data_IF_296629149794
#
_entry.id   IF_296629149794
#
_cell.length_a   1.000
_cell.length_b   1.000
_cell.length_c   1.000
_cell.angle_alpha   90.00
_cell.angle_beta   90.00
_cell.angle_gamma   90.00
#
_symmetry.space_group_name_H-M   'P 1'
#
loop_
_entity.id
_entity.type
_entity.pdbx_description
1 polymer ?
#
# COMPACT_ATOMS: atom_id res chain seq x y z
N UNK A 1 0.86 -14.02 9.45
CA UNK A 1 -0.04 -13.98 8.51
C UNK A 1 0.81 -13.70 7.17
N UNK A 2 0.48 -13.75 5.95
CA UNK A 2 1.55 -13.97 4.65
C UNK A 2 1.50 -13.01 3.97
N UNK A 3 2.25 -11.92 3.75
CA UNK A 3 2.43 -10.53 2.82
C UNK A 3 2.09 -10.98 1.50
N UNK A 4 2.64 -12.35 1.12
CA UNK A 4 3.00 -12.93 0.18
C UNK A 4 1.54 -13.12 -0.73
N UNK A 5 -0.07 -13.64 0.12
CA UNK A 5 -0.56 -13.82 -0.10
C UNK A 5 -1.68 -12.46 -1.14
N UNK A 6 -1.16 -11.30 -0.42
CA UNK A 6 -1.65 -9.66 -1.08
C UNK A 6 -1.07 -9.19 -2.11
N UNK A 7 0.39 -9.03 -2.09
CA UNK A 7 0.92 -9.02 -3.06
C UNK A 7 1.91 -9.64 -3.99
N UNK A 8 2.34 -9.33 -4.92
CA UNK A 8 3.02 -9.46 -6.01
C UNK A 8 4.30 -8.59 -6.52
N UNK A 9 5.00 -9.46 -7.08
CA UNK A 9 6.42 -7.81 -7.34
C UNK A 9 6.35 -7.37 -8.58
N UNK A 10 5.22 -7.39 -8.78
CA UNK A 10 4.55 -6.62 -10.48
C UNK A 10 3.58 -5.63 -10.14
N UNK A 11 3.18 -5.49 -8.18
CA UNK A 11 2.73 -4.77 -7.84
C UNK A 11 3.31 -3.82 -6.88
N UNK A 12 4.69 -4.17 -7.04
CA UNK A 12 5.98 -3.20 -6.21
C UNK A 12 6.40 -2.17 -7.46
N UNK A 13 6.29 -0.52 -6.68
CA UNK A 13 7.01 -0.03 -7.58
C UNK A 13 8.24 1.06 -6.63
N UNK A 14 9.01 1.10 -7.23
CA UNK A 14 9.97 1.69 -6.06
C UNK A 14 10.69 3.46 -6.37
N UNK A 15 10.13 3.63 -7.73
CA UNK A 15 10.52 5.07 -8.34
C UNK A 15 9.22 5.64 -8.54
N UNK A 16 7.93 5.66 -8.00
CA UNK A 16 6.99 5.69 -8.51
C UNK A 16 7.10 7.32 -8.48
N UNK A 17 6.89 8.20 -9.41
CA UNK A 17 7.17 9.61 -10.14
C UNK A 17 5.47 10.16 -9.48
N UNK A 18 5.38 10.52 -8.37
CA UNK A 18 3.84 10.73 -7.64
C UNK A 18 4.70 11.78 -6.48
N UNK A 19 4.09 13.59 -7.00
CA UNK A 19 3.95 14.39 -6.54
C UNK A 19 3.00 14.91 -5.22
N UNK A 20 2.15 14.14 -5.65
CA UNK A 20 0.69 14.61 -4.84
C UNK A 20 0.21 13.11 -4.11
N UNK A 21 -0.75 13.53 -2.69
CA UNK A 21 -1.52 12.47 -2.75
C UNK A 21 -2.21 11.42 -3.96
N UNK A 22 -2.82 12.38 -4.55
CA UNK A 22 -4.18 11.62 -5.45
C UNK A 22 -2.99 11.07 -6.47
N UNK A 23 -2.14 11.49 -6.96
CA UNK A 23 -1.07 10.99 -7.48
C UNK A 23 -0.70 9.64 -7.16
N UNK A 24 -0.08 9.64 -6.06
CA UNK A 24 0.15 8.41 -5.49
C UNK A 24 -0.95 6.97 -5.23
N UNK A 25 -1.98 7.62 -5.03
CA UNK A 25 -3.29 6.71 -4.96
C UNK A 25 -3.82 6.47 -6.37
N UNK A 26 -3.55 7.19 -7.45
CA UNK A 26 -3.26 6.52 -8.77
C UNK A 26 -2.72 6.05 -9.50
N UNK A 27 -1.02 6.02 -9.13
CA UNK A 27 -0.41 4.79 -9.50
C UNK A 27 -0.39 3.72 -8.97
N UNK A 28 -1.07 3.57 -6.94
CA UNK A 28 -1.46 1.83 -6.96
C UNK A 28 -2.82 1.46 -7.21
N UNK A 29 -3.32 2.64 -8.15
CA UNK A 29 -4.81 2.02 -8.72
C UNK A 29 -4.19 1.21 -9.80
N UNK A 30 -3.09 2.00 -10.91
CA UNK A 30 -2.64 1.09 -11.90
C UNK A 30 -1.46 0.11 -11.87
N UNK A 31 -1.19 0.16 -10.42
CA UNK A 31 -0.57 -1.27 -10.55
C UNK A 31 -1.81 -2.34 -9.98
N UNK A 32 -2.88 -2.33 -9.26
CA UNK A 32 -3.90 -3.25 -8.92
C UNK A 32 -4.59 -3.72 -10.65
N UNK A 33 -4.61 -3.24 -11.09
CA UNK A 33 -4.77 -3.42 -12.69
C UNK A 33 -4.25 -4.91 -13.23
N UNK A 34 -3.03 -4.93 -12.74
CA UNK A 34 -1.57 -6.27 -13.16
C UNK A 34 -2.30 -7.48 -13.14
N UNK A 35 -3.41 -7.59 -11.98
CA UNK A 35 -3.74 -9.00 -11.54
C UNK A 35 -5.09 -8.96 -11.56
N UNK A 36 -5.87 -7.81 -11.74
CA UNK A 36 -7.69 -7.91 -11.88
C UNK A 36 -7.64 -6.60 -13.16
N UNK A 37 -7.52 -7.08 -14.46
CA UNK A 37 -7.58 -6.41 -15.44
C UNK A 37 -8.94 -5.81 -16.03
N UNK A 38 -9.65 -6.63 -15.45
CA UNK A 38 -11.71 -6.40 -15.55
C UNK A 38 -12.00 -5.53 -14.62
N UNK A 39 -11.19 -4.95 -13.54
CA UNK A 39 -11.94 -3.64 -12.69
C UNK A 39 -10.96 -2.42 -13.20
N UNK A 40 -11.83 -1.52 -13.69
CA UNK A 40 -11.36 -0.17 -13.83
C UNK A 40 -10.37 0.13 -13.03
N UNK A 41 -9.17 0.95 -13.01
CA UNK A 41 -8.32 1.41 -12.31
C UNK A 41 -9.04 2.83 -11.45
N UNK A 42 -10.17 3.45 -11.95
CA UNK A 42 -11.30 4.77 -11.69
C UNK A 42 -11.79 3.78 -10.56
N UNK A 43 -12.60 3.03 -10.24
CA UNK A 43 -13.29 2.45 -9.41
C UNK A 43 -12.18 1.96 -8.38
N UNK A 44 -10.81 1.43 -8.59
CA UNK A 44 -10.19 1.34 -7.28
C UNK A 44 -9.27 2.61 -6.75
N UNK A 45 -9.71 3.63 -7.40
CA UNK A 45 -8.81 4.93 -6.96
C UNK A 45 -10.20 5.44 -6.52
N UNK A 46 -11.33 5.30 -6.80
CA UNK A 46 -12.60 5.78 -6.21
C UNK A 46 -13.11 5.36 -4.71
N UNK A 47 -12.18 4.49 -4.50
CA UNK A 47 -12.45 3.28 -3.72
C UNK A 47 -11.07 3.83 -2.68
N UNK A 48 -10.29 3.70 -2.57
CA UNK A 48 -9.22 4.15 -1.95
C UNK A 48 -9.25 5.88 -1.53
N UNK A 49 -9.96 6.95 -2.61
CA UNK A 49 -10.14 8.46 -2.15
C UNK A 49 -11.36 8.09 -1.19
N UNK A 50 -12.59 7.62 -1.37
CA UNK A 50 -13.42 7.94 -0.75
C UNK A 50 -13.14 7.22 1.29
N UNK A 51 -12.17 6.82 1.40
CA UNK A 51 -11.44 6.02 2.41
C UNK A 51 -10.44 7.14 3.04
N UNK A 52 -9.98 7.89 2.37
CA UNK A 52 -9.12 8.64 2.51
C UNK A 52 -9.85 9.83 3.26
N UNK A 53 -10.91 10.45 2.22
CA UNK A 53 -11.33 11.37 2.53
C UNK A 53 -11.82 11.23 4.18
N UNK A 54 -12.33 10.17 4.72
CA UNK A 54 -12.99 10.00 6.42
C UNK A 54 -12.24 10.22 7.05
N UNK A 55 -10.60 10.38 6.71
CA UNK A 55 -9.30 10.49 7.63
C UNK A 55 -8.33 10.08 6.97
N UNK A 56 -6.96 10.88 6.77
CA UNK A 56 -5.74 10.40 6.74
C UNK A 56 -5.34 8.94 6.87
N UNK A 57 -5.19 8.25 5.92
CA UNK A 57 -4.36 7.02 6.31
C UNK A 57 -2.80 6.69 6.14
N UNK A 58 -1.98 8.01 6.88
CA UNK A 58 -0.95 7.90 7.47
C UNK A 58 -0.05 7.67 8.53
N UNK A 59 0.12 6.39 8.92
CA UNK A 59 0.89 5.82 10.05
C UNK A 59 1.30 6.99 11.12
N UNK A 60 2.05 7.59 10.37
CA UNK A 60 3.27 8.58 10.73
C UNK A 60 4.43 8.18 10.18
N UNK A 61 5.40 8.55 10.47
CA UNK A 61 7.02 8.22 10.38
C UNK A 61 7.48 8.17 9.23
N UNK A 62 6.94 8.71 7.96
CA UNK A 62 6.89 8.88 6.59
C UNK A 62 6.07 7.35 6.00
N UNK A 63 4.78 6.77 6.93
CA UNK A 63 4.28 5.66 6.37
C UNK A 63 3.11 6.29 5.25
N UNK A 64 2.14 5.84 4.71
CA UNK A 64 0.56 5.33 4.77
C UNK A 64 0.44 4.18 4.76
N UNK A 65 -1.15 3.51 4.90
CA UNK A 65 -1.81 2.09 4.46
C UNK A 65 -3.03 2.60 3.65
N UNK A 66 -3.18 3.13 2.34
CA UNK A 66 -4.78 3.43 2.06
C UNK A 66 -4.91 2.31 1.49
N UNK A 67 -6.38 2.18 2.12
CA UNK A 67 -7.10 0.65 1.89
C UNK A 67 -8.42 1.20 1.69
N UNK A 68 -9.01 0.16 1.02
CA UNK A 68 -10.59 0.65 0.23
C UNK A 68 -11.37 -0.98 0.23
N UNK A 69 -12.66 -0.89 0.30
CA UNK A 69 -13.52 -1.44 -0.43
C UNK A 69 -13.67 -2.12 -1.66
N UNK A 70 -13.77 -3.01 -2.34
CA UNK A 70 -13.82 -2.87 -3.98
C UNK A 70 -14.97 -4.03 -4.63
N UNK A 71 -15.92 -3.35 -5.25
CA UNK A 71 -16.98 -4.25 -6.07
C UNK A 71 -16.48 -5.45 -7.15
N UNK A 72 -16.98 -6.35 -7.20
CA UNK A 72 -16.18 -7.44 -8.30
C UNK A 72 -15.04 -7.82 -7.72
N UNK A 73 -14.14 -7.61 -6.72
CA UNK A 73 -12.64 -8.39 -6.45
C UNK A 73 -13.14 -9.78 -5.51
N UNK A 74 -12.07 -10.51 -6.12
CA UNK A 74 -13.02 -11.97 -5.35
C UNK A 74 -11.72 -12.31 -4.17
N UNK A 75 -10.49 -11.60 -3.92
CA UNK A 75 -9.68 -11.88 -2.65
C UNK A 75 -8.77 -10.32 -2.22
N UNK A 76 -8.48 -10.46 -1.32
CA UNK A 76 -7.40 -8.57 -0.92
C UNK A 76 -6.64 -8.89 -1.82
N UNK A 77 -6.45 -7.82 -2.26
CA UNK A 77 -5.11 -7.43 -2.91
C UNK A 77 -4.18 -6.44 -2.21
N UNK A 78 -2.83 -6.54 -2.34
CA UNK A 78 -2.01 -5.26 -1.77
C UNK A 78 -0.75 -4.84 -3.08
N UNK A 79 -0.75 -3.60 -3.05
CA UNK A 79 0.33 -2.87 -3.75
C UNK A 79 1.04 -2.07 -2.88
N UNK A 80 2.52 -1.73 -3.26
CA UNK A 80 3.32 -0.91 -2.77
C UNK A 80 3.95 -0.67 -3.66
N UNK A 81 4.62 1.10 -3.14
CA UNK A 81 5.03 2.03 -3.79
C UNK A 81 6.37 2.65 -2.77
N UNK A 82 7.70 2.94 -3.28
CA UNK A 82 8.18 3.69 -2.88
C UNK A 82 8.85 4.95 -3.51
N UNK A 83 8.29 6.01 -2.92
CA UNK A 83 8.65 7.18 -3.47
C UNK A 83 9.90 8.31 -3.87
N UNK A 84 10.64 8.34 -4.59
CA UNK A 84 11.83 9.21 -4.32
C UNK A 84 11.61 10.74 -3.55
N UNK A 85 10.81 10.93 -3.51
CA UNK A 85 10.72 12.10 -2.37
C UNK A 85 8.98 11.95 -1.90
N UNK A 86 9.61 12.30 -0.88
CA UNK A 86 8.15 12.36 0.45
C UNK A 86 7.51 12.86 0.03
N UNK A 87 6.08 13.21 0.08
CA UNK A 87 5.18 13.95 -0.49
C UNK A 87 4.24 14.23 1.38
N UNK A 88 3.54 15.44 1.29
CA UNK A 88 2.39 15.49 2.01
C UNK A 88 1.29 14.46 1.96
N UNK A 89 0.89 14.17 3.15
CA UNK A 89 -0.11 12.84 2.92
C UNK A 89 -0.59 13.33 4.10
N UNK A 90 -0.87 14.56 4.66
CA UNK A 90 -1.75 14.92 5.58
C UNK A 90 -1.22 13.86 6.56
N UNK A 91 -0.25 13.36 7.49
CA UNK A 91 -0.67 13.00 8.09
C UNK A 91 -0.65 13.06 9.56
N UNK A 92 -0.76 12.41 10.72
CA UNK A 92 -1.17 12.83 11.73
C UNK A 92 -0.18 13.51 12.68
N UNK A 93 1.16 12.99 12.32
CA UNK A 93 2.72 13.41 12.80
C UNK A 93 3.16 14.89 12.16
N UNK A 94 2.79 15.05 10.98
CA UNK A 94 2.89 16.04 10.34
C UNK A 94 3.88 15.58 8.99
N UNK A 95 4.32 14.58 9.61
CA UNK A 95 5.85 14.06 8.60
C UNK A 95 5.09 13.85 7.07
N UNK A 96 6.49 13.94 5.97
CA UNK A 96 5.49 13.91 4.47
C UNK A 96 6.06 11.94 4.58
N UNK A 97 5.07 11.56 4.01
CA UNK A 97 5.37 9.96 3.48
C UNK A 97 5.95 9.51 2.32
N UNK A 98 6.90 8.43 2.33
CA UNK A 98 7.78 8.03 1.10
C UNK A 98 7.35 6.21 0.99
N UNK A 99 6.88 5.82 1.65
CA UNK A 99 6.75 4.38 1.77
C UNK A 99 5.16 4.07 1.91
N UNK A 100 4.58 3.81 0.76
CA UNK A 100 2.88 3.57 0.80
C UNK A 100 2.66 2.11 0.41
N UNK A 101 2.11 1.55 1.21
CA UNK A 101 1.55 0.09 0.91
C UNK A 101 -0.40 -0.31 1.31
N UNK A 102 -0.99 0.08 -0.44
CA UNK A 102 -2.24 -0.23 -0.20
C UNK A 102 -2.97 -1.44 -0.12
N UNK A 103 -4.20 -1.32 0.29
CA UNK A 103 -4.82 -2.63 0.69
C UNK A 103 -6.56 -2.48 0.14
N UNK A 104 -6.83 -3.25 -1.45
CA UNK A 104 -7.72 -3.67 -2.01
C UNK A 104 -9.09 -4.74 -0.72
N UNK A 105 -10.15 -4.83 -0.90
CA UNK A 105 -10.57 -5.55 -0.12
C UNK A 105 -11.90 -5.96 -0.65
N UNK A 106 -12.50 -6.90 -0.99
CA UNK A 106 -14.04 -7.67 -1.56
C UNK A 106 -14.51 -6.81 -0.63
N UNK A 107 -15.77 -6.31 -0.84
CA UNK A 107 -16.88 -5.38 -0.43
C UNK A 107 -17.53 -6.55 0.10
N UNK A 108 -17.76 -7.67 -0.37
CA UNK A 108 -18.79 -8.98 0.73
C UNK A 108 -17.42 -9.51 1.81
N UNK A 109 -16.52 -9.20 1.93
CA UNK A 109 -15.28 -9.44 2.84
C UNK A 109 -15.67 -9.47 4.07
N UNK A 110 -16.18 -10.26 5.11
CA UNK A 110 -16.34 -10.66 6.70
C UNK A 110 -14.40 -9.62 7.18
N UNK A 111 -14.92 -10.02 8.29
CA UNK A 111 -13.74 -9.02 9.33
C UNK A 111 -12.33 -9.39 9.22
N UNK A 112 -11.97 -10.66 8.31
CA UNK A 112 -11.03 -10.89 8.13
C UNK A 112 -9.46 -10.21 6.84
N UNK A 113 -10.47 -9.07 6.78
CA UNK A 113 -9.28 -7.47 6.09
C UNK A 113 -8.97 -7.10 6.95
N UNK A 114 -9.29 -6.55 8.68
CA UNK A 114 -8.41 -5.96 9.41
C UNK A 114 -7.45 -6.60 10.46
N UNK A 115 -7.67 -8.28 10.37
CA UNK A 115 -6.18 -8.38 10.48
C UNK A 115 -5.11 -8.27 9.30
N UNK A 116 -5.22 -8.28 8.00
CA UNK A 116 -4.60 -7.91 7.40
C UNK A 116 -3.81 -6.26 7.33
N UNK A 117 -4.45 -5.44 7.60
CA UNK A 117 -4.53 -4.19 8.08
C UNK A 117 -3.69 -3.97 9.64
N UNK A 118 -3.84 -4.55 10.24
CA UNK A 118 -3.05 -4.28 11.77
C UNK A 118 -1.90 -4.69 11.14
N UNK A 119 -1.76 -5.89 10.53
CA UNK A 119 -0.46 -6.89 10.64
C UNK A 119 0.71 -5.91 9.72
N UNK A 120 0.10 -5.54 8.57
CA UNK A 120 0.91 -4.29 7.46
C UNK A 120 1.04 -3.42 7.97
N UNK A 121 0.11 -2.73 9.40
CA UNK A 121 1.09 -1.39 10.15
C UNK A 121 1.80 -1.82 11.15
N UNK A 122 1.76 -2.71 11.96
CA UNK A 122 2.64 -3.43 12.73
C UNK A 122 4.15 -3.83 12.11
N UNK A 123 3.69 -4.39 10.91
CA UNK A 123 5.35 -4.40 10.17
C UNK A 123 5.97 -2.88 9.67
N UNK A 124 4.86 -1.92 9.64
CA UNK A 124 5.78 -0.81 9.20
C UNK A 124 6.24 -0.23 10.44
N UNK A 125 5.48 -0.23 11.98
CA UNK A 125 5.52 0.51 12.40
C UNK A 125 6.69 0.25 13.36
N UNK A 126 7.95 -0.40 12.70
CA UNK A 126 9.23 -1.35 12.99
C UNK A 126 10.22 -0.04 12.12
N UNK A 127 10.69 0.98 12.52
CA UNK A 127 11.47 1.15 12.28
C UNK A 127 13.05 1.16 11.47
N UNK A 128 13.32 0.22 11.72
CA UNK A 128 14.17 -0.60 11.36
C UNK A 128 13.83 -1.41 9.95
N UNK A 129 12.54 -1.49 9.66
CA UNK A 129 12.35 -2.29 8.78
C UNK A 129 12.06 -1.66 7.94
N UNK A 130 11.63 -0.26 8.11
CA UNK A 130 11.21 1.43 7.05
C UNK A 130 12.57 1.84 6.95
N UNK A 131 13.65 1.77 7.45
CA UNK A 131 14.61 2.05 7.22
C UNK A 131 15.31 1.17 6.09
N UNK A 132 15.46 -0.27 6.08
CA UNK A 132 15.52 -1.17 5.47
C UNK A 132 15.22 -1.17 4.44
N UNK A 133 13.72 -0.84 4.17
CA UNK A 133 13.30 -0.76 2.95
C UNK A 133 13.91 0.67 2.10
N UNK A 134 14.04 1.64 3.06
CA UNK A 134 14.47 3.08 2.65
C UNK A 134 15.85 3.04 1.75
N UNK A 135 16.44 2.36 2.27
CA UNK A 135 18.17 2.09 2.20
C UNK A 135 18.36 1.04 1.04
N UNK A 136 17.30 -0.01 0.67
CA UNK A 136 17.21 -0.83 -0.58
C UNK A 136 17.54 -0.50 -1.68
N UNK A 137 18.35 -0.94 -2.89
CA UNK A 137 18.60 -0.55 -4.32
C UNK A 137 16.96 -0.22 -5.14
N UNK A 138 16.93 0.31 -5.96
CA UNK A 138 15.71 -0.11 -7.00
C UNK A 138 15.86 -1.62 -7.68
N UNK A 139 15.46 -2.42 -6.80
CA UNK A 139 15.45 -3.49 -7.31
C UNK A 139 14.15 -4.67 -6.67
N UNK A 140 13.49 -4.61 -7.47
CA UNK A 140 11.69 -4.66 -7.34
C UNK A 140 11.51 -5.90 -6.76
N UNK A 141 12.43 -6.89 -6.97
CA UNK A 141 12.54 -8.41 -6.56
C UNK A 141 12.83 -8.70 -5.18
N UNK A 142 14.17 -8.32 -4.62
CA UNK A 142 14.83 -7.94 -3.34
C UNK A 142 13.71 -7.07 -2.57
N UNK A 143 13.54 -6.50 -2.82
CA UNK A 143 12.39 -5.23 -2.10
C UNK A 143 10.95 -6.23 -1.77
N UNK A 144 10.54 -6.83 -2.70
CA UNK A 144 9.17 -7.99 -2.77
C UNK A 144 9.44 -8.35 -1.82
N UNK A 145 11.00 -9.10 -1.95
CA UNK A 145 11.15 -10.81 -0.66
C UNK A 145 11.11 -10.13 0.72
N UNK A 146 11.68 -9.00 0.76
CA UNK A 146 11.73 -8.22 1.84
C UNK A 146 10.53 -7.97 2.45
N UNK A 147 9.37 -7.42 1.72
CA UNK A 147 8.06 -7.25 2.08
C UNK A 147 7.58 -8.53 2.34
N UNK A 148 8.04 -9.71 2.32
CA UNK A 148 7.34 -10.79 2.06
C UNK A 148 7.97 -11.81 3.62
N UNK A 149 8.82 -11.24 3.66
CA UNK A 149 10.03 -12.28 4.80
C UNK A 149 9.43 -12.09 5.98
N UNK A 150 9.56 -11.18 6.46
CA UNK A 150 8.84 -10.10 7.86
C UNK A 150 7.60 -10.55 8.14
N UNK A 151 6.91 -11.33 7.60
CA UNK A 151 5.76 -12.39 9.18
C UNK A 151 5.99 -13.54 9.51
N UNK A 152 6.87 -13.62 9.94
CA UNK A 152 7.75 -14.98 10.64
C UNK A 152 7.70 -14.34 12.50
N UNK A 153 6.56 -15.46 13.15
CA UNK A 153 6.50 -15.89 14.29
C UNK A 153 4.79 -14.82 14.51
#
# INVERSE_FOLDING_TARGET
MKIAALLSADRVCLDALAQTKKKALETLSELFRHDTPDIAAADMLSSLCAREKLGSTGLGHGVAIPHGRLAGLNRCIGAFIRLPQAIDYDAHDGQPVDLIFALLVPQEACENHIKHLAAIAEMFSDPDFCRRIREMPNDREAVYQQLCQTIAA
#
